data_IF_253981158280
#
_entry.id   IF_253981158280
#
_cell.length_a   1.000
_cell.length_b   1.000
_cell.length_c   1.000
_cell.angle_alpha   90.00
_cell.angle_beta   90.00
_cell.angle_gamma   90.00
#
_symmetry.space_group_name_H-M   'P 1'
#
loop_
_entity.id
_entity.type
_entity.pdbx_description
1 polymer ?
#
# COMPACT_ATOMS: atom_id res chain seq x y z
N UNK A 1 4.36 10.11 10.20
CA UNK A 1 5.50 9.25 10.44
C UNK A 1 4.29 8.01 10.00
N UNK A 2 5.56 6.80 10.17
CA UNK A 2 4.62 5.06 9.74
C UNK A 2 4.09 4.55 10.90
N UNK A 3 2.98 4.15 10.11
CA UNK A 3 1.77 3.47 11.01
C UNK A 3 2.04 2.49 10.92
N UNK A 4 1.77 1.69 9.45
CA UNK A 4 1.66 0.19 9.44
C UNK A 4 2.93 -0.02 8.65
N UNK A 5 3.15 -1.71 8.25
CA UNK A 5 4.38 -2.11 7.68
C UNK A 5 4.09 -3.25 7.23
N UNK A 6 5.09 -3.74 6.48
CA UNK A 6 4.51 -5.19 5.63
C UNK A 6 6.38 -5.61 4.73
N UNK A 7 6.45 -6.68 5.27
CA UNK A 7 7.76 -6.91 4.44
C UNK A 7 7.39 -8.04 2.93
N UNK A 8 7.80 -7.27 1.87
CA UNK A 8 7.57 -8.34 0.60
C UNK A 8 7.94 -9.65 1.07
N UNK A 9 6.91 -10.54 0.47
CA UNK A 9 7.50 -12.91 0.19
C UNK A 9 8.64 -13.18 0.07
N UNK A 10 9.37 -12.27 -0.65
CA UNK A 10 10.63 -12.18 -1.67
C UNK A 10 11.88 -12.02 -0.37
N UNK A 11 11.62 -11.22 0.62
CA UNK A 11 12.34 -10.70 1.81
C UNK A 11 13.17 -9.32 1.11
N UNK A 12 12.54 -8.68 0.40
CA UNK A 12 13.80 -7.54 -0.55
C UNK A 12 13.10 -6.10 0.27
N UNK A 13 11.80 -6.35 0.13
CA UNK A 13 11.31 -4.80 0.55
C UNK A 13 10.45 -4.56 1.81
N UNK A 14 10.70 -2.95 2.69
CA UNK A 14 9.85 -3.26 3.21
C UNK A 14 9.04 -2.04 3.21
N UNK A 15 7.68 -2.19 3.22
CA UNK A 15 6.55 -1.11 2.63
C UNK A 15 5.48 -0.73 3.66
N UNK A 16 5.66 0.80 4.18
CA UNK A 16 5.30 1.48 4.85
C UNK A 16 4.53 2.50 4.32
N UNK A 17 3.09 2.46 5.66
CA UNK A 17 1.81 3.31 4.90
C UNK A 17 2.22 4.74 6.26
N UNK A 18 1.81 5.76 5.74
CA UNK A 18 2.49 7.09 6.27
C UNK A 18 0.87 7.95 6.80
N UNK A 19 0.60 7.94 8.03
CA UNK A 19 -0.26 8.29 8.44
C UNK A 19 -0.71 9.79 7.99
N UNK A 20 0.25 10.52 8.95
CA UNK A 20 0.43 12.05 8.65
C UNK A 20 0.51 12.57 7.55
N UNK A 21 -0.63 12.36 6.94
CA UNK A 21 -0.40 13.10 5.51
C UNK A 21 -0.80 12.36 4.47
N UNK A 22 -0.72 10.89 4.40
CA UNK A 22 -0.99 10.07 4.05
C UNK A 22 0.14 9.55 2.52
N UNK A 23 0.27 8.18 2.58
CA UNK A 23 1.29 7.27 1.53
C UNK A 23 1.75 6.79 1.84
N UNK A 24 2.66 6.45 0.99
CA UNK A 24 3.64 5.20 1.11
C UNK A 24 4.99 5.25 1.33
N UNK A 25 6.23 4.76 1.62
CA UNK A 25 7.24 4.86 1.79
C UNK A 25 7.92 3.36 1.59
N UNK A 26 9.32 2.86 0.67
CA UNK A 26 9.43 2.00 0.29
C UNK A 26 10.88 1.52 0.86
N UNK A 27 11.42 0.82 1.18
CA UNK A 27 12.48 0.59 1.63
C UNK A 27 13.55 -0.93 1.66
N UNK A 28 14.21 -0.46 1.06
CA UNK A 28 15.33 -1.90 0.36
C UNK A 28 15.67 -2.64 1.94
N UNK A 29 15.51 -3.47 1.94
CA UNK A 29 16.01 -4.40 3.11
C UNK A 29 17.57 -4.08 3.43
N UNK A 30 18.06 -5.09 2.14
CA UNK A 30 19.63 -5.07 2.10
C UNK A 30 20.68 -3.78 2.55
N UNK A 31 20.04 -2.36 1.95
CA UNK A 31 20.69 -1.23 2.54
C UNK A 31 19.63 -0.60 3.49
N UNK A 32 18.55 -0.98 3.89
CA UNK A 32 17.83 0.14 4.72
C UNK A 32 17.37 1.33 3.93
N UNK A 33 17.84 1.27 2.88
CA UNK A 33 17.39 2.84 2.60
C UNK A 33 15.86 2.69 1.54
N UNK A 34 15.55 4.46 1.58
CA UNK A 34 14.39 4.19 1.13
C UNK A 34 14.42 4.51 -0.44
N UNK A 35 13.91 3.71 -1.15
CA UNK A 35 13.79 3.65 -2.63
C UNK A 35 13.02 4.21 -3.42
N UNK A 36 11.68 4.49 -2.52
CA UNK A 36 10.15 5.25 -3.32
C UNK A 36 9.56 6.16 -2.28
N UNK A 37 9.23 7.36 -2.16
CA UNK A 37 8.13 7.60 -1.40
C UNK A 37 6.82 8.35 -2.44
N UNK A 38 5.31 8.06 -1.96
CA UNK A 38 4.74 8.28 -2.82
C UNK A 38 3.54 8.92 -2.35
N UNK A 39 3.16 9.68 -2.56
CA UNK A 39 1.74 10.41 -1.51
C UNK A 39 0.19 9.59 -2.01
N UNK A 40 -0.70 9.14 -0.95
CA UNK A 40 -1.71 8.59 -1.50
C UNK A 40 -2.92 9.68 -2.05
N UNK A 41 -3.35 8.83 -2.52
CA UNK A 41 -4.71 9.67 -3.15
C UNK A 41 -5.73 10.28 -2.00
N UNK A 42 -5.78 9.78 -0.98
CA UNK A 42 -5.73 10.46 0.44
C UNK A 42 -5.40 10.45 1.67
N UNK A 43 -5.37 11.57 2.60
CA UNK A 43 -5.00 11.46 3.63
C UNK A 43 -4.97 10.50 4.39
N UNK A 44 -4.43 10.00 5.65
CA UNK A 44 -4.30 9.11 6.48
C UNK A 44 -4.47 7.88 6.46
N UNK A 45 -2.73 7.21 5.81
CA UNK A 45 -2.83 5.77 5.21
C UNK A 45 -2.69 4.61 5.95
N UNK A 46 -3.39 3.66 6.39
CA UNK A 46 -3.47 3.01 7.27
C UNK A 46 -2.64 1.47 6.96
N UNK A 47 -3.93 0.56 6.16
CA UNK A 47 -3.16 -0.92 6.17
C UNK A 47 -2.55 -1.12 4.96
N UNK A 48 -1.88 -2.14 4.94
CA UNK A 48 -0.76 -2.07 4.36
C UNK A 48 -1.10 -3.85 3.80
N UNK A 49 -1.18 -4.59 2.30
CA UNK A 49 -0.86 -6.07 1.96
C UNK A 49 -0.08 -6.12 0.39
N UNK A 50 0.87 -7.48 0.92
CA UNK A 50 1.63 -7.32 -0.19
C UNK A 50 0.99 -8.76 -0.93
N UNK A 51 1.34 -8.79 -2.60
CA UNK A 51 0.50 -9.72 -3.28
C UNK A 51 1.40 -10.70 -2.52
N UNK A 52 1.42 -12.02 -3.22
CA UNK A 52 2.33 -13.15 -2.81
C UNK A 52 3.47 -13.38 -4.15
N UNK A 53 3.05 -12.54 -5.14
CA UNK A 53 4.54 -12.48 -6.21
C UNK A 53 5.50 -11.49 -5.79
N UNK A 54 5.08 -10.78 -4.97
CA UNK A 54 5.67 -9.55 -4.02
C UNK A 54 5.99 -8.02 -4.78
N UNK A 55 4.86 -8.14 -6.10
CA UNK A 55 4.65 -7.11 -6.85
C UNK A 55 3.99 -5.49 -6.64
N UNK A 56 2.94 -6.00 -5.78
CA UNK A 56 2.02 -5.17 -5.88
C UNK A 56 1.79 -5.14 -4.16
N UNK A 57 1.82 -3.89 -4.15
CA UNK A 57 1.37 -3.08 -2.39
C UNK A 57 -0.12 -2.54 -2.37
N UNK A 58 -0.61 -3.24 -1.57
CA UNK A 58 -2.23 -2.50 -1.57
C UNK A 58 -2.37 -1.90 0.23
N UNK A 59 -2.77 -1.06 -0.33
CA UNK A 59 -2.55 0.48 0.79
C UNK A 59 -3.91 1.07 0.99
N UNK A 60 -4.74 0.89 2.10
CA UNK A 60 -5.88 1.59 2.47
C UNK A 60 -5.65 3.08 3.26
N UNK A 61 -6.82 3.76 2.89
CA UNK A 61 -6.77 5.23 3.36
C UNK A 61 -8.36 5.77 3.67
N UNK A 62 -8.10 6.16 4.92
CA UNK A 62 -9.85 6.99 5.12
C UNK A 62 -10.08 8.09 4.23
N UNK A 63 -11.16 8.09 4.15
CA UNK A 63 -12.11 9.03 3.60
C UNK A 63 -12.01 10.27 4.38
N UNK A 64 -11.56 11.72 4.09
CA UNK A 64 -12.56 12.83 4.59
C UNK A 64 -13.33 13.33 4.78
N UNK A 65 -14.08 13.98 5.23
CA UNK A 65 -15.66 14.49 5.47
C UNK A 65 -16.47 13.16 4.80
N UNK A 66 -16.94 13.77 3.38
CA UNK A 66 -18.06 12.95 2.76
C UNK A 66 -17.34 11.82 1.75
N UNK A 67 -15.63 12.35 1.74
CA UNK A 67 -15.10 11.32 0.54
C UNK A 67 -14.94 10.28 1.13
N UNK A 68 -15.22 9.34 0.11
CA UNK A 68 -15.07 7.88 0.09
C UNK A 68 -13.45 7.66 0.75
N UNK A 69 -13.28 6.68 1.32
CA UNK A 69 -12.03 5.51 1.53
C UNK A 69 -11.55 5.54 0.17
N UNK A 70 -10.59 4.93 0.30
CA UNK A 70 -9.48 4.66 -0.93
C UNK A 70 -8.49 3.38 -0.28
N UNK A 71 -8.31 2.25 -1.26
CA UNK A 71 -7.41 1.41 -1.59
C UNK A 71 -6.69 1.66 -2.93
N UNK A 72 -4.96 1.99 -2.44
CA UNK A 72 -4.42 2.09 -3.44
C UNK A 72 -3.27 1.36 -4.18
N UNK A 73 -3.24 0.28 -4.87
CA UNK A 73 -2.05 -0.23 -5.77
C UNK A 73 -0.97 0.15 -5.98
N UNK A 74 -0.04 0.08 -5.27
CA UNK A 74 1.42 0.12 -6.19
C UNK A 74 2.43 -0.73 -6.31
N UNK A 75 2.75 -0.52 -8.09
CA UNK A 75 3.54 -1.57 -8.18
C UNK A 75 4.82 -1.49 -7.86
N UNK A 76 5.40 -2.26 -6.87
CA UNK A 76 6.94 -2.68 -6.45
C UNK A 76 7.96 -2.55 -7.80
N UNK A 77 7.78 -3.11 -8.83
CA UNK A 77 8.98 -3.01 -9.85
C UNK A 77 8.96 -1.94 -10.33
N UNK A 78 7.49 -1.03 -10.93
CA UNK A 78 7.91 0.35 -11.43
C UNK A 78 8.03 1.51 -10.30
N UNK A 79 7.79 1.00 -9.35
CA UNK A 79 7.68 2.04 -8.21
C UNK A 79 6.77 3.15 -8.45
N UNK A 80 5.21 2.94 -8.16
CA UNK A 80 4.29 3.44 -9.14
C UNK A 80 2.85 3.54 -8.60
N UNK A 81 2.45 4.10 -8.58
CA UNK A 81 0.42 4.09 -8.70
C UNK A 81 -0.21 3.82 -9.86
N UNK A 82 -0.58 2.01 -9.46
CA UNK A 82 -1.26 1.66 -10.58
C UNK A 82 -2.57 1.74 -10.83
N UNK A 83 -3.32 1.70 -9.37
CA UNK A 83 -4.55 1.79 -9.30
C UNK A 83 -4.99 2.29 -8.14
N UNK A 84 -6.54 2.62 -7.94
CA UNK A 84 -7.12 3.11 -6.52
C UNK A 84 -8.58 2.66 -7.00
N UNK A 85 -9.42 2.09 -5.92
CA UNK A 85 -10.64 1.90 -5.73
C UNK A 85 -11.18 2.53 -4.59
N UNK A 86 -12.23 3.31 -4.55
CA UNK A 86 -13.46 3.91 -3.71
C UNK A 86 -13.81 2.86 -2.86
N UNK A 87 -13.74 3.08 -1.45
CA UNK A 87 -14.49 1.90 -0.58
C UNK A 87 -14.86 2.80 1.02
N UNK A 88 -15.33 1.88 1.70
CA UNK A 88 -15.96 3.12 2.67
C UNK A 88 -15.08 3.74 3.34
N UNK A 89 -15.74 4.82 3.82
CA UNK A 89 -14.98 5.99 4.18
C UNK A 89 -14.05 6.18 5.41
N UNK A 90 -14.11 4.97 6.00
CA UNK A 90 -13.15 4.46 7.42
C UNK A 90 -12.39 3.52 6.88
N UNK A 91 -11.90 3.32 5.87
CA UNK A 91 -11.17 2.09 5.43
C UNK A 91 -10.07 1.88 6.07
N UNK A 92 -9.75 1.50 7.22
CA UNK A 92 -8.65 0.66 8.05
C UNK A 92 -7.82 -0.63 7.70
N UNK A 93 -8.28 -1.71 7.92
CA UNK A 93 -7.44 -3.00 7.92
C UNK A 93 -7.60 -3.07 6.43
N UNK A 94 -6.62 -3.77 5.65
CA UNK A 94 -6.69 -4.75 4.69
C UNK A 94 -5.46 -6.13 4.76
N UNK A 95 -5.95 -7.20 3.96
CA UNK A 95 -5.45 -8.41 3.88
C UNK A 95 -5.51 -8.94 2.77
N UNK A 96 -4.11 -9.95 2.31
CA UNK A 96 -4.08 -10.21 1.08
C UNK A 96 -4.62 -11.76 1.44
N UNK A 97 -5.63 -12.33 0.40
CA UNK A 97 -6.61 -13.22 0.91
C UNK A 97 -5.16 -14.33 -0.18
N UNK A 98 -5.35 -14.46 -1.88
CA UNK A 98 -4.62 -15.47 -2.38
C UNK A 98 -4.54 -14.84 -3.96
N UNK A 99 -3.90 -15.30 -4.23
CA UNK A 99 -3.66 -15.14 -6.09
C UNK A 99 -3.88 -16.39 -6.89
N UNK A 100 -5.13 -16.57 -7.82
CA UNK A 100 -5.23 -17.23 -8.59
C UNK A 100 -5.16 -16.80 -10.36
N UNK A 101 -4.37 -18.19 -10.81
CA UNK A 101 -4.39 -17.51 -12.54
C UNK A 101 -5.75 -17.24 -12.75
N UNK A 102 -5.58 -16.06 -14.10
CA UNK A 102 -6.59 -15.65 -14.33
C UNK A 102 -7.41 -17.38 -15.41
N UNK A 103 -8.62 -17.22 -15.55
CA UNK A 103 -9.42 -18.37 -15.61
C UNK A 103 -9.61 -17.94 -17.34
N UNK A 104 -9.42 -19.09 -18.27
CA UNK A 104 -10.06 -18.57 -19.61
C UNK A 104 -11.13 -19.42 -20.04
#
# INVERSE_FOLDING_TARGET
GPYNLAVTPDGKLLVSSLKGGGGVQVFDLASGRSVFTMKSSTTGTHGVAISPDSRYAFLSSEGVGSDPGKVDVYDLVALKRVGSVDVGQQAGGIAFWKMEPRSR
#
